data_IF_348979768231
#
_entry.id   IF_348979768231
#
_cell.length_a   1.000
_cell.length_b   1.000
_cell.length_c   1.000
_cell.angle_alpha   90.00
_cell.angle_beta   90.00
_cell.angle_gamma   90.00
#
_symmetry.space_group_name_H-M   'P 1'
#
loop_
_entity.id
_entity.type
_entity.pdbx_description
1 polymer ?
#
# COMPACT_ATOMS: atom_id res chain seq x y z
N UNK A 1 9.09 -28.35 -3.03
CA UNK A 1 9.43 -26.95 -3.98
C UNK A 1 8.94 -25.99 -3.42
N UNK A 2 9.55 -24.59 -3.73
CA UNK A 2 9.17 -23.92 -3.72
C UNK A 2 8.68 -23.33 -4.93
N UNK A 3 7.34 -22.79 -4.91
CA UNK A 3 6.89 -22.46 -6.01
C UNK A 3 6.80 -21.14 -6.01
N UNK A 4 7.09 -20.14 -7.07
CA UNK A 4 7.53 -18.46 -6.71
C UNK A 4 5.65 -17.90 -6.80
N UNK A 5 5.00 -18.34 -7.16
CA UNK A 5 3.43 -18.05 -7.10
C UNK A 5 2.72 -18.35 -5.67
N UNK A 6 3.17 -19.08 -4.98
CA UNK A 6 2.52 -19.37 -4.04
C UNK A 6 3.12 -19.16 -2.69
N UNK A 7 2.32 -18.19 -1.99
CA UNK A 7 3.08 -17.91 -0.57
C UNK A 7 1.61 -18.67 0.51
N UNK A 8 2.24 -18.10 1.73
CA UNK A 8 1.67 -18.18 3.29
C UNK A 8 0.84 -17.07 3.61
N UNK A 9 -0.13 -16.59 3.66
CA UNK A 9 -0.73 -15.15 4.00
C UNK A 9 -0.94 -15.89 6.03
N UNK A 10 -0.18 -15.10 6.38
CA UNK A 10 -0.39 -14.94 7.77
C UNK A 10 -1.00 -13.73 8.44
N UNK A 11 -2.49 -13.79 8.87
CA UNK A 11 -2.93 -12.73 8.94
C UNK A 11 -3.23 -12.75 11.16
N UNK A 12 -2.39 -11.95 11.68
CA UNK A 12 -2.60 -12.01 12.99
C UNK A 12 -3.73 -10.01 12.86
N UNK A 13 -4.90 -10.87 14.26
CA UNK A 13 -5.71 -9.67 14.18
C UNK A 13 -5.82 -9.82 16.00
N UNK A 14 -6.36 -8.61 16.17
CA UNK A 14 -7.25 -8.60 17.64
C UNK A 14 -8.60 -7.93 17.64
N UNK A 15 -9.32 -8.47 18.57
CA UNK A 15 -10.23 -8.02 18.48
C UNK A 15 -11.05 -7.93 20.22
N UNK A 16 -12.10 -7.24 20.47
CA UNK A 16 -12.93 -6.93 21.79
C UNK A 16 -13.67 -8.35 21.96
N UNK A 17 -13.33 -8.80 22.74
CA UNK A 17 -13.79 -10.12 23.56
C UNK A 17 -14.79 -9.76 24.78
N UNK A 18 -14.64 -8.94 25.68
CA UNK A 18 -15.14 -8.65 26.79
C UNK A 18 -16.73 -8.59 26.62
N UNK A 19 -17.53 -9.01 27.48
CA UNK A 19 -19.07 -9.37 27.84
C UNK A 19 -19.43 -7.70 28.12
N UNK A 20 -19.69 -6.82 27.34
CA UNK A 20 -20.27 -5.64 27.12
C UNK A 20 -21.10 -5.13 26.43
N UNK A 21 -22.66 -4.43 26.60
CA UNK A 21 -23.50 -3.48 25.82
C UNK A 21 -23.25 -2.15 26.13
N UNK A 22 -22.38 -2.06 27.02
CA UNK A 22 -21.71 0.01 26.89
C UNK A 22 -20.61 0.53 24.86
N UNK A 23 -21.13 1.34 24.61
CA UNK A 23 -19.82 2.01 24.10
C UNK A 23 -19.06 2.51 24.67
N UNK A 24 -18.03 1.53 25.23
CA UNK A 24 -16.69 1.73 25.92
C UNK A 24 -15.66 1.18 25.45
N UNK A 25 -14.39 1.64 25.76
CA UNK A 25 -13.32 0.72 25.18
C UNK A 25 -13.47 -0.75 26.00
N UNK A 26 -12.94 -2.06 25.10
CA UNK A 26 -13.16 -3.04 25.85
C UNK A 26 -11.89 -3.70 27.25
N UNK A 27 -12.16 -4.04 27.93
CA UNK A 27 -10.77 -4.28 29.05
C UNK A 27 -10.17 -5.82 28.59
N UNK A 28 -10.99 -6.53 27.80
CA UNK A 28 -10.45 -7.99 27.49
C UNK A 28 -10.81 -8.00 25.86
N UNK A 29 -9.21 -8.56 25.13
CA UNK A 29 -9.10 -8.72 23.77
C UNK A 29 -8.59 -9.65 23.46
N UNK A 30 -9.54 -10.46 22.50
CA UNK A 30 -8.41 -12.06 21.95
C UNK A 30 -7.66 -11.91 20.89
N UNK A 31 -6.83 -12.19 20.82
CA UNK A 31 -5.30 -11.96 19.44
C UNK A 31 -5.53 -13.51 19.40
N UNK A 32 -5.57 -13.05 17.64
CA UNK A 32 -5.70 -14.81 16.70
C UNK A 32 -4.22 -14.62 15.73
N UNK A 33 -3.67 -15.24 15.19
CA UNK A 33 -2.94 -15.50 14.32
C UNK A 33 -4.15 -16.39 13.38
N UNK A 34 -4.45 -16.68 12.07
CA UNK A 34 -4.92 -17.20 10.81
C UNK A 34 -3.93 -17.39 9.58
N UNK A 35 -4.32 -18.41 9.09
CA UNK A 35 -3.47 -18.84 7.93
C UNK A 35 -3.77 -19.30 6.72
N UNK A 36 -3.75 -18.89 5.45
CA UNK A 36 -4.45 -19.48 4.86
C UNK A 36 -3.00 -19.32 3.27
N UNK A 37 -3.08 -20.16 2.13
CA UNK A 37 -2.71 -20.59 0.61
C UNK A 37 -3.06 -19.24 0.46
N UNK A 38 -2.12 -18.52 -0.35
CA UNK A 38 -2.33 -17.70 -1.58
C UNK A 38 -1.70 -16.95 -2.64
N UNK A 39 -2.04 -17.16 -3.71
CA UNK A 39 -1.19 -16.65 -5.17
C UNK A 39 -1.52 -15.08 -4.81
N UNK A 40 -1.50 -14.87 -6.15
CA UNK A 40 -1.28 -13.52 -6.71
C UNK A 40 -2.38 -12.34 -5.81
N UNK A 41 -2.46 -11.14 -5.21
CA UNK A 41 -3.20 -10.41 -4.67
C UNK A 41 -4.28 -9.42 -6.08
N UNK A 42 -3.48 -9.13 -6.34
CA UNK A 42 -4.29 -8.27 -7.90
C UNK A 42 -3.73 -8.65 -9.23
N UNK A 43 -4.98 -8.23 -10.06
CA UNK A 43 -4.68 -8.54 -11.35
C UNK A 43 -3.63 -7.54 -11.82
N UNK A 44 -3.11 -7.80 -13.24
CA UNK A 44 -2.28 -7.44 -13.76
C UNK A 44 -2.30 -6.16 -14.15
N UNK A 45 -3.52 -5.61 -13.94
CA UNK A 45 -3.83 -4.53 -14.45
C UNK A 45 -4.57 -3.22 -13.71
N UNK A 46 -3.96 -2.79 -12.82
CA UNK A 46 -4.33 -1.94 -11.87
C UNK A 46 -4.67 -0.44 -11.98
N UNK A 47 -6.13 -0.34 -12.52
CA UNK A 47 -6.45 1.45 -13.00
C UNK A 47 -7.16 1.47 -11.50
N UNK A 48 -7.12 3.09 -11.59
CA UNK A 48 -7.61 3.40 -9.95
C UNK A 48 -8.21 5.10 -10.24
N UNK A 49 -9.18 4.88 -9.59
CA UNK A 49 -10.10 6.43 -9.29
C UNK A 49 -9.52 7.20 -8.67
N UNK A 50 -9.34 8.25 -8.71
CA UNK A 50 -9.23 9.65 -7.55
C UNK A 50 -10.28 9.76 -7.53
N UNK A 51 -10.51 9.29 -5.66
CA UNK A 51 -11.91 9.86 -5.18
C UNK A 51 -11.48 11.23 -4.65
N UNK A 52 -12.94 11.74 -4.83
CA UNK A 52 -13.21 13.44 -4.24
C UNK A 52 -14.06 13.85 -3.74
N UNK A 53 -14.93 12.95 -3.28
CA UNK A 53 -16.22 12.83 -3.12
C UNK A 53 -15.91 12.33 -0.97
N UNK A 54 -16.09 10.84 -0.93
CA UNK A 54 -15.89 10.21 0.17
C UNK A 54 -14.28 10.10 0.58
N UNK A 55 -14.06 9.99 1.92
CA UNK A 55 -13.07 9.69 2.68
C UNK A 55 -12.40 8.34 3.47
N UNK A 56 -11.55 8.41 3.54
CA UNK A 56 -11.31 6.95 4.16
C UNK A 56 -10.94 7.46 5.70
N UNK A 57 -10.03 8.48 5.51
CA UNK A 57 -9.57 8.89 6.87
C UNK A 57 -9.08 10.49 7.15
N UNK A 58 -9.08 11.31 8.39
CA UNK A 58 -9.04 12.45 8.53
C UNK A 58 -8.37 12.71 9.68
N UNK A 59 -7.98 14.14 9.58
CA UNK A 59 -6.77 14.51 10.59
C UNK A 59 -8.03 14.45 11.96
N UNK A 60 -6.61 13.87 13.17
CA UNK A 60 -7.40 13.95 14.28
C UNK A 60 -8.24 12.07 14.48
N UNK A 61 -7.98 11.57 13.05
CA UNK A 61 -8.92 10.14 13.53
C UNK A 61 -8.02 9.14 13.53
N UNK A 62 -8.22 7.87 13.47
CA UNK A 62 -7.75 6.81 13.54
C UNK A 62 -6.95 6.03 12.26
N UNK A 63 -7.02 6.54 11.18
CA UNK A 63 -5.73 6.28 9.68
C UNK A 63 -4.60 5.89 9.44
N UNK A 64 -3.84 6.18 10.95
CA UNK A 64 -2.71 6.16 10.85
C UNK A 64 -2.42 4.17 11.27
N UNK A 65 -3.87 3.84 11.96
CA UNK A 65 -3.89 2.45 12.54
C UNK A 65 -4.49 1.17 11.62
N UNK A 66 -4.22 0.20 11.58
CA UNK A 66 -4.97 -0.93 11.24
C UNK A 66 -5.93 -1.20 11.62
N UNK A 67 -7.06 0.19 12.01
CA UNK A 67 -8.55 -0.42 12.54
C UNK A 67 -9.32 -0.82 10.98
N UNK A 68 -10.51 -1.72 11.35
CA UNK A 68 -11.48 -2.20 10.91
C UNK A 68 -12.84 -0.91 10.42
N UNK A 69 -12.58 -0.16 11.46
CA UNK A 69 -13.25 0.90 10.85
C UNK A 69 -12.82 1.72 9.35
N UNK A 70 -11.65 2.21 9.43
CA UNK A 70 -10.58 2.77 8.70
C UNK A 70 -11.57 1.78 7.05
N UNK A 71 -11.61 0.41 7.02
CA UNK A 71 -11.76 -0.12 6.04
C UNK A 71 -13.50 -0.51 5.85
N UNK A 72 -14.18 -0.22 6.42
CA UNK A 72 -15.40 -0.05 6.51
C UNK A 72 -15.99 1.03 5.58
N UNK A 73 -15.01 2.43 5.80
CA UNK A 73 -15.55 3.46 5.39
C UNK A 73 -14.86 3.19 3.64
N UNK A 74 -14.42 2.90 3.69
CA UNK A 74 -13.57 2.50 2.04
C UNK A 74 -14.50 1.68 1.49
N UNK A 75 -15.20 0.39 1.52
CA UNK A 75 -15.61 -0.68 1.04
C UNK A 75 -16.98 0.16 0.00
N UNK A 76 -17.84 1.19 0.66
CA UNK A 76 -18.73 1.43 -0.27
C UNK A 76 -18.34 2.39 -1.62
N UNK A 77 -17.43 3.25 -1.10
CA UNK A 77 -16.86 4.40 -2.56
C UNK A 77 -16.08 2.85 -3.45
N UNK A 78 -14.94 2.16 -3.25
CA UNK A 78 -14.54 0.98 -3.57
C UNK A 78 -15.55 0.47 -3.98
N UNK A 79 -16.80 -0.02 -4.06
CA UNK A 79 -17.69 -0.71 -4.54
C UNK A 79 -18.15 -0.05 -5.95
N UNK A 80 -18.53 1.47 -5.78
CA UNK A 80 -19.09 2.55 -6.83
C UNK A 80 -18.23 2.55 -7.67
N UNK A 81 -16.49 2.20 -7.41
CA UNK A 81 -15.63 2.37 -8.21
C UNK A 81 -15.23 1.13 -9.17
N UNK A 82 -15.75 0.20 -8.49
CA UNK A 82 -15.52 -1.50 -9.17
C UNK A 82 -16.59 -1.22 -10.48
N UNK A 83 -17.66 -0.68 -10.22
CA UNK A 83 -18.88 -0.74 -10.86
C UNK A 83 -18.81 -0.03 -12.07
N UNK A 84 -17.77 0.84 -12.48
CA UNK A 84 -17.02 1.63 -12.87
C UNK A 84 -16.29 1.06 -13.95
N UNK A 85 -15.50 -0.22 -13.53
CA UNK A 85 -14.45 -0.75 -13.76
C UNK A 85 -13.12 -0.45 -13.57
N UNK A 86 -13.02 0.36 -12.57
CA UNK A 86 -11.66 0.41 -11.74
C UNK A 86 -11.12 -0.22 -10.74
N UNK A 87 -9.97 -0.99 -10.41
CA UNK A 87 -9.54 -1.98 -9.52
C UNK A 87 -9.62 -1.43 -8.24
N UNK A 88 -9.21 0.31 -7.88
CA UNK A 88 -9.17 0.49 -6.52
C UNK A 88 -9.47 1.85 -6.70
N UNK A 89 -9.71 2.91 -5.79
CA UNK A 89 -9.28 4.22 -5.40
C UNK A 89 -8.03 5.05 -4.92
N UNK A 90 -7.87 6.42 -5.10
CA UNK A 90 -6.69 6.91 -4.89
C UNK A 90 -7.12 7.56 -3.51
N UNK A 91 -6.96 7.57 -2.56
CA UNK A 91 -7.65 8.05 -1.67
C UNK A 91 -7.12 9.68 -1.48
N UNK A 92 -8.11 10.79 -1.44
CA UNK A 92 -7.27 12.35 -0.68
C UNK A 92 -7.68 12.81 0.71
N UNK A 93 -7.38 14.03 0.92
CA UNK A 93 -7.40 14.38 2.42
C UNK A 93 -8.67 14.57 2.14
N UNK A 94 -9.56 14.37 3.37
CA UNK A 94 -10.95 14.64 4.05
C UNK A 94 -11.36 15.94 4.00
N UNK A 95 -10.66 17.19 3.73
CA UNK A 95 -10.85 18.51 3.60
C UNK A 95 -10.88 19.26 2.56
N UNK A 96 -9.88 19.04 1.64
CA UNK A 96 -9.89 19.97 0.21
C UNK A 96 -9.54 19.05 -0.84
N UNK A 97 -10.09 17.45 -0.78
CA UNK A 97 -9.46 16.44 -1.68
C UNK A 97 -8.49 16.69 -2.77
N UNK A 98 -7.41 17.41 -2.29
CA UNK A 98 -6.55 18.09 -3.24
C UNK A 98 -5.33 16.98 -3.17
N UNK A 99 -4.68 16.57 -2.05
CA UNK A 99 -3.53 16.06 -1.57
C UNK A 99 -3.97 14.13 -1.11
N UNK A 100 -2.89 13.74 -2.24
CA UNK A 100 -3.15 12.07 -2.41
C UNK A 100 -2.41 11.50 -1.27
N UNK A 101 -3.18 10.66 -0.40
CA UNK A 101 -2.95 10.23 0.86
C UNK A 101 -2.56 8.52 0.64
N UNK A 102 -3.31 7.74 0.14
CA UNK A 102 -3.46 6.14 -0.51
C UNK A 102 -4.07 5.35 -1.66
N UNK A 103 -3.17 4.66 -2.07
CA UNK A 103 -4.10 4.10 -3.28
C UNK A 103 -4.94 2.45 -2.74
N UNK A 104 -6.23 2.67 -2.58
CA UNK A 104 -7.35 1.56 -2.08
C UNK A 104 -6.51 1.19 -0.45
N UNK A 105 -5.84 -0.37 0.04
CA UNK A 105 -5.28 -0.55 1.02
C UNK A 105 -3.75 -0.57 0.71
N UNK A 106 -3.15 0.26 0.23
CA UNK A 106 -1.74 0.44 -0.35
C UNK A 106 -1.23 1.49 0.30
N UNK A 107 0.10 2.06 0.46
CA UNK A 107 0.60 3.25 0.51
C UNK A 107 1.32 3.35 -0.96
N UNK A 108 0.66 4.68 -1.30
CA UNK A 108 1.22 5.14 -3.24
C UNK A 108 2.46 5.75 -3.27
N UNK A 109 2.81 5.35 -4.11
CA UNK A 109 4.28 5.97 -4.73
C UNK A 109 4.08 6.55 -5.65
N UNK A 110 5.07 7.83 -6.31
CA UNK A 110 4.57 8.53 -7.69
C UNK A 110 6.22 8.99 -8.02
N UNK A 111 6.81 8.19 -8.79
CA UNK A 111 7.69 8.88 -10.24
C UNK A 111 7.71 9.88 -10.75
N UNK A 112 8.28 10.85 -10.13
CA UNK A 112 8.49 12.38 -10.99
C UNK A 112 10.22 12.31 -11.58
N UNK A 113 9.97 12.13 -12.95
CA UNK A 113 11.22 12.45 -13.57
C UNK A 113 12.14 10.95 -12.67
N UNK A 114 13.44 11.44 -11.95
CA UNK A 114 14.26 10.31 -11.39
C UNK A 114 14.11 10.84 -9.41
N UNK A 115 13.02 10.99 -9.20
CA UNK A 115 12.02 11.42 -7.53
C UNK A 115 11.27 10.36 -7.50
N UNK A 116 11.08 9.31 -6.57
CA UNK A 116 10.17 9.06 -5.90
C UNK A 116 9.75 9.82 -4.77
N UNK A 117 8.22 10.07 -4.83
CA UNK A 117 7.57 10.57 -4.07
C UNK A 117 6.62 9.90 -3.36
N UNK A 118 6.04 9.77 -1.95
CA UNK A 118 5.18 9.26 -1.18
C UNK A 118 5.19 10.31 -0.06
N UNK A 119 3.69 9.79 0.23
CA UNK A 119 2.73 11.20 0.87
C UNK A 119 3.60 11.02 2.39
N UNK A 120 3.66 11.96 3.61
CA UNK A 120 4.46 12.05 4.66
C UNK A 120 3.33 10.97 5.13
N UNK A 121 3.70 10.66 6.41
CA UNK A 121 2.97 10.19 7.50
C UNK A 121 2.19 11.13 8.20
N UNK A 122 1.05 10.51 8.44
CA UNK A 122 0.10 12.13 9.05
C UNK A 122 -1.20 10.61 10.21
N UNK A 123 -1.98 11.49 10.43
CA UNK A 123 -3.07 10.70 11.20
C UNK A 123 -3.74 9.54 10.54
N UNK A 124 -4.61 9.98 9.16
CA UNK A 124 -4.87 9.56 7.63
C UNK A 124 -4.01 8.43 6.89
N UNK A 125 -2.59 8.03 7.38
CA UNK A 125 -1.93 7.02 6.05
C UNK A 125 -1.23 6.05 7.59
N UNK A 126 -1.90 5.28 6.80
CA UNK A 126 -0.94 3.64 7.73
C UNK A 126 0.69 4.04 7.30
N UNK A 127 1.66 3.83 8.58
CA UNK A 127 3.19 3.78 8.33
C UNK A 127 3.20 2.18 7.86
N UNK A 128 3.37 1.78 6.57
CA UNK A 128 3.47 0.82 6.07
C UNK A 128 4.54 -0.15 6.20
N UNK A 129 5.17 -1.24 6.88
CA UNK A 129 6.39 -1.99 6.96
C UNK A 129 7.11 -1.88 5.82
N UNK A 130 6.28 -2.11 4.44
CA UNK A 130 6.66 -2.40 3.18
C UNK A 130 6.83 -0.84 2.62
N UNK A 131 6.16 0.45 3.17
CA UNK A 131 6.76 1.42 2.43
C UNK A 131 8.15 1.97 3.22
N UNK A 132 8.44 1.85 4.29
CA UNK A 132 9.68 1.84 5.30
C UNK A 132 11.00 1.21 4.69
N UNK A 133 10.41 0.08 3.98
CA UNK A 133 11.66 -0.76 3.34
C UNK A 133 11.81 -0.20 2.51
N UNK A 134 11.24 -0.54 1.22
CA UNK A 134 10.99 1.03 0.19
C UNK A 134 11.89 1.87 0.04
N UNK A 135 11.68 3.01 1.36
CA UNK A 135 12.92 3.93 1.31
C UNK A 135 13.98 3.73 1.86
N UNK A 136 14.00 3.02 2.80
CA UNK A 136 15.70 2.50 2.90
C UNK A 136 16.47 2.12 1.75
N UNK A 137 15.80 0.65 0.76
CA UNK A 137 16.36 0.52 -0.24
C UNK A 137 16.52 1.42 -0.93
N UNK A 138 15.66 2.13 -1.67
CA UNK A 138 15.82 3.40 -2.41
C UNK A 138 16.61 4.36 -2.36
N UNK A 139 16.74 4.85 -0.96
CA UNK A 139 18.25 5.43 -0.87
C UNK A 139 19.05 5.05 -1.12
N UNK A 140 19.64 3.81 -0.35
CA UNK A 140 20.86 2.49 -0.79
C UNK A 140 20.97 2.40 -2.20
N UNK A 141 20.21 2.78 -2.56
CA UNK A 141 20.59 2.47 -4.21
C UNK A 141 20.99 4.09 -5.29
N UNK A 142 20.66 4.94 -4.41
CA UNK A 142 20.80 6.40 -5.02
C UNK A 142 19.92 7.00 -5.49
N UNK A 143 18.87 6.17 -5.28
CA UNK A 143 17.46 7.03 -5.89
C UNK A 143 17.22 8.34 -4.54
N UNK A 144 16.67 9.23 -5.31
CA UNK A 144 15.87 10.47 -4.70
C UNK A 144 14.79 10.12 -3.72
N UNK A 145 13.90 9.87 -2.62
CA UNK A 145 12.88 9.70 -2.00
C UNK A 145 12.86 11.29 -1.20
N UNK A 146 11.48 11.23 -1.52
CA UNK A 146 10.60 12.81 -0.98
C UNK A 146 9.48 12.68 -0.21
N UNK A 147 9.51 12.06 1.17
CA UNK A 147 8.18 12.27 1.75
C UNK A 147 7.85 13.56 1.96
N UNK A 148 6.30 14.11 1.15
CA UNK A 148 5.84 14.90 1.27
C UNK A 148 4.67 14.87 0.94
N UNK A 149 3.68 15.80 0.67
CA UNK A 149 2.33 15.74 0.29
C UNK A 149 2.41 16.24 -0.97
N UNK A 150 1.80 15.54 -2.01
CA UNK A 150 1.68 15.23 -3.21
C UNK A 150 -0.11 15.54 -3.50
N UNK A 151 -0.20 17.22 -4.40
CA UNK A 151 -1.40 17.17 -5.31
C UNK A 151 -1.85 16.64 -6.27
N UNK A 152 -3.28 16.36 -6.27
CA UNK A 152 -3.68 15.82 -8.05
C UNK A 152 -3.43 16.60 -8.83
N UNK A 153 -3.14 18.00 -8.61
CA UNK A 153 -3.13 18.79 -9.83
C UNK A 153 -1.37 18.54 -10.32
N UNK A 154 -0.72 18.57 -9.27
CA UNK A 154 0.73 18.01 -9.47
C UNK A 154 0.74 16.88 -9.97
N UNK A 155 0.22 15.77 -9.70
CA UNK A 155 0.16 14.55 -11.00
C UNK A 155 -0.10 14.80 -12.29
N UNK A 156 -1.05 15.68 -12.33
CA UNK A 156 -1.78 15.90 -13.78
C UNK A 156 -0.77 16.66 -14.48
N UNK A 157 -0.59 17.73 -13.76
CA UNK A 157 0.88 18.72 -14.49
C UNK A 157 1.84 17.66 -14.93
N UNK A 158 2.76 17.02 -13.98
CA UNK A 158 3.34 15.82 -14.21
C UNK A 158 3.29 15.17 -15.50
N UNK A 159 2.12 14.89 -15.49
CA UNK A 159 1.33 13.71 -16.90
C UNK A 159 1.99 14.62 -18.00
N UNK A 160 1.23 16.00 -18.21
CA UNK A 160 0.73 16.94 -19.46
C UNK A 160 2.64 16.73 -19.89
N UNK A 161 3.21 17.34 -19.00
CA UNK A 161 4.77 17.80 -19.18
C UNK A 161 5.72 16.46 -19.49
N UNK A 162 5.67 15.14 -19.40
CA UNK A 162 5.54 13.83 -19.87
C UNK A 162 6.77 13.23 -18.96
N UNK A 163 6.85 14.29 -17.26
CA UNK A 163 7.83 13.97 -16.67
C UNK A 163 6.91 12.95 -15.40
N UNK A 164 5.98 12.50 -15.63
CA UNK A 164 5.04 11.30 -14.98
C UNK A 164 5.65 9.86 -15.43
N UNK A 165 6.59 9.35 -14.74
CA UNK A 165 7.15 7.98 -14.91
C UNK A 165 6.48 6.90 -14.06
N UNK A 166 6.05 6.81 -13.11
CA UNK A 166 5.45 5.60 -12.10
C UNK A 166 4.51 5.79 -11.50
N UNK A 167 3.48 5.24 -11.33
CA UNK A 167 3.11 4.92 -9.84
C UNK A 167 2.38 3.52 -9.64
N UNK A 168 2.65 3.33 -8.05
CA UNK A 168 2.75 2.17 -7.54
C UNK A 168 2.27 2.40 -6.18
N UNK A 169 1.35 1.07 -5.86
CA UNK A 169 1.01 0.77 -4.49
C UNK A 169 2.04 0.12 -3.48
N UNK A 170 2.03 0.05 -2.26
CA UNK A 170 3.09 -0.77 -1.43
C UNK A 170 2.14 -1.24 -0.44
N UNK A 171 2.42 -2.63 0.08
CA UNK A 171 1.76 -2.98 1.53
C UNK A 171 2.11 -4.59 1.07
N UNK A 172 2.24 -5.06 2.36
CA UNK A 172 2.48 -6.74 2.80
C UNK A 172 1.94 -7.75 1.63
N UNK A 173 0.68 -7.80 1.36
CA UNK A 173 0.09 -8.80 0.68
C UNK A 173 0.31 -8.61 -1.07
N UNK A 174 1.04 -7.21 -1.19
CA UNK A 174 1.20 -7.12 -2.56
C UNK A 174 2.84 -7.08 -2.88
N UNK A 175 3.17 -6.83 -2.11
CA UNK A 175 4.57 -5.85 -1.83
C UNK A 175 5.07 -4.50 -2.72
N UNK A 176 4.85 -4.63 -4.25
CA UNK A 176 5.21 -3.67 -4.92
C UNK A 176 3.47 -4.07 -6.10
N UNK A 177 2.96 -3.08 -6.63
CA UNK A 177 1.66 -3.17 -7.31
C UNK A 177 1.50 -2.08 -8.28
N UNK A 178 2.32 -2.23 -9.74
CA UNK A 178 1.80 -0.94 -10.28
C UNK A 178 0.94 -0.95 -11.05
N UNK A 179 0.69 0.77 -10.91
CA UNK A 179 -0.76 1.36 -11.36
C UNK A 179 -0.45 1.75 -12.89
N UNK A 180 -1.03 0.91 -13.69
CA UNK A 180 -1.46 1.43 -15.30
C UNK A 180 -2.23 3.12 -15.70
N UNK A 181 -3.44 2.83 -15.00
CA UNK A 181 -3.43 4.42 -14.87
C UNK A 181 -4.56 4.82 -14.07
N UNK A 182 -4.94 6.07 -14.22
CA UNK A 182 -4.95 7.06 -13.05
C UNK A 182 -6.25 7.93 -13.61
N UNK A 183 -7.33 7.99 -12.98
CA UNK A 183 -9.05 9.04 -13.58
C UNK A 183 -8.88 10.03 -12.69
N UNK A 184 -8.96 11.07 -12.58
CA UNK A 184 -9.51 12.37 -12.31
C UNK A 184 -10.63 12.59 -12.43
N UNK A 185 -11.74 12.45 -12.23
CA UNK A 185 -12.94 13.09 -12.80
C UNK A 185 -13.03 12.56 -14.60
N UNK A 186 -13.11 12.93 -15.43
CA UNK A 186 -13.56 12.48 -16.98
C UNK A 186 -11.93 12.13 -17.44
N UNK A 187 -11.33 12.97 -16.66
CA UNK A 187 -9.48 12.96 -17.11
C UNK A 187 -8.92 11.25 -16.90
N UNK A 188 -8.49 10.72 -17.97
CA UNK A 188 -7.64 9.43 -17.97
C UNK A 188 -5.65 9.62 -17.96
N UNK A 189 -5.65 9.12 -17.34
CA UNK A 189 -3.93 9.15 -17.20
C UNK A 189 -3.31 7.78 -17.24
N UNK A 190 -2.52 7.73 -18.57
CA UNK A 190 -2.28 6.43 -18.74
C UNK A 190 -0.63 6.34 -18.20
N UNK A 191 -0.03 5.35 -17.35
CA UNK A 191 1.00 4.94 -16.88
C UNK A 191 1.93 4.18 -17.61
N UNK A 192 2.81 4.74 -18.63
CA UNK A 192 3.67 4.28 -19.82
C UNK A 192 4.57 2.83 -18.96
N UNK A 193 4.21 1.90 -19.21
CA UNK A 193 6.00 0.92 -18.71
C UNK A 193 7.17 1.56 -18.61
N UNK A 194 8.19 1.43 -17.93
CA UNK A 194 9.43 1.70 -17.81
C UNK A 194 10.24 1.03 -18.04
N UNK A 195 11.16 1.23 -18.86
CA UNK A 195 12.58 -0.19 -19.19
C UNK A 195 13.44 0.29 -17.78
N UNK A 196 13.40 0.83 -17.21
CA UNK A 196 14.23 1.43 -16.10
C UNK A 196 13.26 1.56 -14.65
N UNK A 197 12.62 0.67 -14.38
CA UNK A 197 11.67 0.49 -13.53
C UNK A 197 11.86 0.41 -11.76
N UNK A 198 11.87 2.23 -11.42
CA UNK A 198 12.40 1.68 -9.94
C UNK A 198 11.41 0.69 -8.92
N UNK A 199 10.16 0.55 -9.64
CA UNK A 199 9.36 -0.61 -8.82
C UNK A 199 9.47 -1.63 -8.97
N UNK A 200 10.11 -2.29 -10.03
CA UNK A 200 10.29 -3.55 -10.23
C UNK A 200 11.87 -3.85 -10.08
N UNK A 201 12.36 -2.53 -9.81
CA UNK A 201 13.75 -2.97 -8.87
C UNK A 201 13.72 -2.88 -7.74
N UNK A 202 13.02 -1.95 -6.71
CA UNK A 202 12.67 -1.85 -5.17
C UNK A 202 12.16 -3.39 -4.83
N UNK A 203 10.91 -3.65 -5.70
CA UNK A 203 10.22 -5.43 -5.32
C UNK A 203 10.95 -6.38 -5.60
N UNK A 204 12.16 -6.91 -6.78
CA UNK A 204 12.93 -7.54 -6.96
C UNK A 204 13.61 -7.51 -5.41
N UNK A 205 14.65 -6.50 -5.49
CA UNK A 205 15.09 -6.33 -4.36
C UNK A 205 14.98 -6.76 -3.13
N UNK A 206 13.43 -6.25 -2.72
CA UNK A 206 13.38 -6.71 -1.42
C UNK A 206 12.29 -8.47 -1.58
N UNK A 207 12.56 -8.85 -1.93
CA UNK A 207 11.46 -9.78 -2.55
C UNK A 207 12.96 -11.29 -2.57
N UNK A 208 14.30 -10.37 -2.93
CA UNK A 208 15.42 -11.23 -2.58
C UNK A 208 15.80 -11.55 -1.14
N UNK A 209 15.17 -10.34 -0.72
CA UNK A 209 16.22 -10.38 0.87
C UNK A 209 14.67 -11.14 1.29
N UNK A 210 13.76 -11.00 1.75
CA UNK A 210 12.69 -12.21 1.91
C UNK A 210 13.01 -13.24 2.02
N UNK A 211 12.94 -13.78 0.18
CA UNK A 211 13.01 -15.30 -0.14
C UNK A 211 14.28 -16.02 0.46
N UNK A 212 15.77 -14.72 0.93
CA UNK A 212 16.95 -15.20 0.98
C UNK A 212 17.94 -15.25 0.19
N UNK A 213 17.52 -15.26 -1.18
CA UNK A 213 18.37 -14.78 -2.62
C UNK A 213 19.07 -13.68 -2.46
N UNK A 214 18.88 -12.53 -1.67
CA UNK A 214 19.90 -11.54 -1.65
C UNK A 214 20.09 -11.47 0.36
N UNK A 215 21.50 -11.06 0.26
CA UNK A 215 21.54 -10.99 1.83
C UNK A 215 21.03 -10.04 2.61
N UNK A 216 20.31 -10.25 3.64
CA UNK A 216 20.18 -9.69 4.39
C UNK A 216 20.73 -8.70 5.39
N UNK A 217 21.15 -7.65 5.13
CA UNK A 217 21.97 -6.70 5.45
C UNK A 217 21.19 -5.76 6.90
N UNK A 218 19.84 -5.70 6.89
CA UNK A 218 19.19 -5.03 7.37
C UNK A 218 18.72 -5.88 9.26
N UNK A 219 18.43 -7.09 8.89
CA UNK A 219 18.16 -7.38 10.26
C UNK A 219 16.22 -7.87 9.70
N UNK A 220 15.79 -7.72 8.65
CA UNK A 220 14.52 -8.21 8.56
C UNK A 220 14.06 -9.38 8.56
N UNK A 221 14.87 -10.36 8.36
CA UNK A 221 14.36 -11.66 8.64
C UNK A 221 15.03 -12.65 9.26
N UNK A 222 13.75 -13.50 10.27
CA UNK A 222 14.24 -14.20 11.07
C UNK A 222 13.81 -15.71 10.16
N UNK A 223 15.16 -16.58 10.93
CA UNK A 223 15.06 -18.10 10.14
C UNK A 223 14.48 -18.54 11.18
N UNK A 224 13.39 -19.61 10.79
CA UNK A 224 12.44 -20.03 11.19
C UNK A 224 13.06 -21.96 11.65
N UNK A 225 13.71 -21.89 13.19
CA UNK A 225 14.08 -23.24 13.00
C UNK A 225 12.96 -24.17 12.89
N UNK A 226 13.63 -25.46 12.29
CA UNK A 226 12.65 -26.33 12.59
C UNK A 226 12.44 -26.93 13.82
N UNK A 227 10.87 -26.95 14.42
CA UNK A 227 11.02 -27.49 15.82
C UNK A 227 10.52 -29.28 15.19
N UNK A 228 12.27 -29.75 15.54
CA UNK A 228 12.06 -31.29 15.57
C UNK A 228 11.38 -31.60 16.93
N UNK A 229 10.30 -32.22 16.20
CA UNK A 229 9.16 -33.07 16.89
C UNK A 229 10.08 -34.35 17.48
N UNK A 230 10.70 -34.31 19.16
CA UNK A 230 10.68 -35.74 19.24
C UNK A 230 9.35 -36.50 19.60
N UNK A 231 9.21 -37.19 19.01
CA UNK A 231 8.24 -38.52 19.49
C UNK A 231 8.86 -39.19 20.26
#
# INVERSE_FOLDING_TARGET
KKDEEHSLYIRPFIFASGECIKASASDEYTFMIITSPTTRYYPSDINVLVEQHYTRAAKGGVGYTKASGNYASSFYPTKLANARGFTQVIWTDAVEHKYIEESGTMNIWIRINDTLITPELNDSILGGFTRDSLITLARENGIKVEERKISVDEIIEAYNNGILKEVFGTGTAVTVAPIHSITVGDKKIEIESQINSYASKLKKTLQGIQNGSIKDVYGWTSKVNSVVSSH
#
